data_IF_915429946602
#
_entry.id   IF_915429946602
#
_cell.length_a   1.000
_cell.length_b   1.000
_cell.length_c   1.000
_cell.angle_alpha   90.00
_cell.angle_beta   90.00
_cell.angle_gamma   90.00
#
_symmetry.space_group_name_H-M   'P 1'
#
loop_
_entity.id
_entity.type
_entity.pdbx_description
1 polymer ?
#
# COMPACT_ATOMS: atom_id res chain seq x y z
N UNK A 1 2.37 18.72 -12.02
CA UNK A 1 2.25 17.98 -11.32
C UNK A 1 1.46 18.75 -10.13
N UNK A 2 0.22 18.48 -10.13
CA UNK A 2 -0.05 19.71 -9.19
C UNK A 2 -0.25 18.82 -8.04
N UNK A 3 0.04 19.54 -6.65
CA UNK A 3 -0.66 19.17 -5.51
C UNK A 3 -2.19 18.71 -5.10
N UNK A 4 -2.58 18.61 -5.55
CA UNK A 4 -3.98 18.23 -5.92
C UNK A 4 -4.45 16.89 -6.07
N UNK A 5 -3.09 16.24 -6.91
CA UNK A 5 -3.04 14.87 -7.23
C UNK A 5 -2.48 14.45 -6.20
N UNK A 6 -1.35 14.91 -5.01
CA UNK A 6 -0.83 13.69 -4.14
C UNK A 6 -1.89 13.37 -2.91
N UNK A 7 -3.11 14.94 -2.48
CA UNK A 7 -4.33 14.34 -2.08
C UNK A 7 -5.01 13.43 -2.29
N UNK A 8 -5.01 13.03 -3.26
CA UNK A 8 -5.75 11.72 -3.83
C UNK A 8 -5.49 10.55 -3.60
N UNK A 9 -4.29 10.57 -3.18
CA UNK A 9 -3.70 9.22 -2.91
C UNK A 9 -3.82 9.12 -1.04
N UNK A 10 -3.94 9.86 -0.20
CA UNK A 10 -4.33 10.36 1.08
C UNK A 10 -5.19 9.41 1.52
N UNK A 11 -6.34 9.35 0.65
CA UNK A 11 -7.63 8.25 1.19
C UNK A 11 -7.15 6.58 0.82
N UNK A 12 -6.36 6.89 -0.32
CA UNK A 12 -6.07 5.13 -0.55
C UNK A 12 -4.49 4.30 0.42
N UNK A 13 -3.67 5.44 1.13
CA UNK A 13 -2.85 5.22 1.65
C UNK A 13 -2.88 4.67 2.99
N UNK A 14 -2.90 3.33 3.68
CA UNK A 14 -2.93 2.51 4.57
C UNK A 14 -1.64 2.32 5.62
N UNK A 15 -1.70 2.78 7.02
CA UNK A 15 -0.43 2.25 7.48
C UNK A 15 -0.55 1.16 8.05
N UNK A 16 0.44 0.17 8.33
CA UNK A 16 0.54 -0.95 8.39
C UNK A 16 1.48 -1.21 10.16
N UNK A 17 0.21 -1.91 11.34
CA UNK A 17 1.39 -2.29 12.37
C UNK A 17 0.49 -3.41 13.04
N UNK A 18 1.74 -4.03 13.69
CA UNK A 18 1.29 -5.24 14.19
C UNK A 18 0.59 -5.39 14.97
N UNK A 19 -0.51 -6.32 15.73
CA UNK A 19 -1.50 -6.31 16.29
C UNK A 19 -1.01 -6.57 17.58
N UNK A 20 -0.25 -6.96 17.92
CA UNK A 20 0.46 -7.58 19.15
C UNK A 20 1.12 -6.41 19.50
N UNK A 21 2.05 -5.94 18.78
CA UNK A 21 3.05 -4.93 19.56
C UNK A 21 2.68 -3.78 19.43
N UNK A 22 2.26 -3.22 18.89
CA UNK A 22 1.63 -1.95 18.44
C UNK A 22 2.77 -1.38 17.61
N UNK A 23 4.03 -1.68 17.31
CA UNK A 23 4.94 -1.10 16.22
C UNK A 23 4.13 -1.22 14.89
N UNK A 24 4.72 -0.47 14.45
CA UNK A 24 4.49 0.10 12.26
C UNK A 24 5.75 -1.07 11.95
N UNK A 25 4.70 -1.22 11.10
CA UNK A 25 5.58 -2.41 10.16
C UNK A 25 5.50 -1.83 8.93
N UNK A 26 5.12 -0.88 7.92
CA UNK A 26 5.14 -0.46 6.99
C UNK A 26 3.74 0.34 6.41
N UNK A 27 3.94 0.38 4.44
CA UNK A 27 2.70 1.16 4.09
C UNK A 27 2.21 0.40 3.50
N UNK A 28 0.50 0.54 2.71
CA UNK A 28 0.29 -0.01 1.87
C UNK A 28 -0.73 0.53 1.30
N UNK A 29 -1.25 -0.03 0.18
CA UNK A 29 -2.30 0.70 -0.76
C UNK A 29 -3.76 0.14 -0.92
N UNK A 30 -4.68 1.05 -0.68
CA UNK A 30 -6.53 0.45 -0.90
C UNK A 30 -6.37 0.26 -2.57
N UNK A 31 -6.70 -0.52 -3.20
CA UNK A 31 -6.53 -0.88 -4.38
C UNK A 31 -8.13 -1.96 -4.69
N UNK A 32 -8.90 -1.13 -5.68
CA UNK A 32 -10.38 -1.20 -5.88
C UNK A 32 -10.44 -1.03 -7.55
N UNK A 33 -11.48 -2.09 -7.51
CA UNK A 33 -11.75 -1.88 -9.14
C UNK A 33 -13.06 -3.13 -9.42
N UNK A 34 -14.04 -2.39 -10.64
CA UNK A 34 -15.23 -2.96 -10.97
C UNK A 34 -15.07 -4.28 -10.49
N UNK A 35 -14.46 -5.23 -11.25
CA UNK A 35 -14.14 -6.67 -11.31
C UNK A 35 -13.82 -7.16 -10.10
N UNK A 36 -13.84 -6.74 -9.09
CA UNK A 36 -12.95 -7.26 -7.15
C UNK A 36 -14.61 -7.20 -6.64
N UNK A 37 -16.28 -6.55 -7.14
CA UNK A 37 -17.59 -6.77 -6.96
C UNK A 37 -17.74 -6.31 -4.91
N UNK A 38 -17.22 -7.36 -4.42
CA UNK A 38 -17.57 -6.55 -2.71
C UNK A 38 -16.15 -7.21 -2.05
N UNK A 39 -15.60 -7.09 -3.05
CA UNK A 39 -14.01 -7.03 -2.07
C UNK A 39 -13.53 -6.06 -2.39
N UNK A 40 -12.06 -5.68 -1.73
CA UNK A 40 -11.03 -4.73 -2.12
C UNK A 40 -9.50 -5.39 -1.65
N UNK A 41 -8.51 -4.72 -2.01
CA UNK A 41 -7.44 -5.22 -1.93
C UNK A 41 -6.65 -4.25 -1.48
N UNK A 42 -5.42 -4.63 -0.35
CA UNK A 42 -4.51 -3.97 0.15
C UNK A 42 -3.47 -4.48 0.05
N UNK A 43 -2.67 -3.58 -0.98
CA UNK A 43 -1.21 -3.84 -1.93
C UNK A 43 -0.15 -3.45 -0.70
N UNK A 44 1.10 -4.34 -0.33
CA UNK A 44 1.37 -3.85 0.68
C UNK A 44 3.12 -4.80 0.00
N UNK A 45 3.81 -4.44 0.75
CA UNK A 45 5.10 -5.42 0.62
C UNK A 45 5.03 -6.71 1.78
N UNK A 46 5.66 -7.80 1.11
CA UNK A 46 5.43 -9.21 2.12
C UNK A 46 5.98 -9.59 3.50
N UNK A 47 7.08 -8.36 3.38
CA UNK A 47 8.20 -8.06 4.95
C UNK A 47 6.95 -7.58 5.70
N UNK A 48 6.53 -6.51 5.56
CA UNK A 48 5.45 -5.74 6.67
C UNK A 48 4.59 -6.83 7.06
N UNK A 49 4.24 -8.11 6.81
CA UNK A 49 3.57 -9.13 7.48
C UNK A 49 4.52 -10.43 8.05
N UNK A 50 5.46 -9.90 7.88
CA UNK A 50 5.68 -10.89 8.78
C UNK A 50 7.04 -10.81 9.93
N UNK A 51 7.36 -10.67 11.40
CA UNK A 51 7.82 -10.34 12.61
C UNK A 51 9.29 -10.64 12.22
N UNK A 52 9.80 -11.30 11.30
CA UNK A 52 11.61 -11.69 11.24
C UNK A 52 11.49 -10.84 9.72
N UNK A 53 10.56 -10.15 9.20
CA UNK A 53 11.28 -9.04 7.85
C UNK A 53 11.07 -10.08 6.60
N UNK A 54 12.29 -9.76 6.14
CA UNK A 54 12.89 -10.47 4.56
C UNK A 54 13.16 -11.71 4.96
N UNK A 55 13.05 -12.44 6.00
CA UNK A 55 13.31 -14.12 6.02
C UNK A 55 12.02 -14.64 5.98
N UNK A 56 10.87 -14.29 6.06
CA UNK A 56 9.62 -14.62 5.55
C UNK A 56 9.34 -16.18 6.35
N UNK A 57 9.93 -16.41 7.84
CA UNK A 57 9.64 -17.51 8.57
C UNK A 57 8.14 -17.45 9.55
N UNK A 58 8.40 -16.11 10.07
CA UNK A 58 7.58 -16.00 11.44
C UNK A 58 6.34 -14.72 11.08
N UNK A 59 5.25 -15.52 10.51
CA UNK A 59 3.99 -14.90 10.00
C UNK A 59 3.45 -14.12 11.17
N UNK A 60 2.70 -13.39 10.72
CA UNK A 60 2.09 -12.66 12.01
C UNK A 60 0.55 -12.97 11.87
N UNK A 61 -0.46 -13.56 12.80
CA UNK A 61 -1.61 -13.73 12.66
C UNK A 61 -2.40 -12.62 11.83
N UNK A 62 -2.35 -11.53 12.64
CA UNK A 62 -3.16 -10.48 12.56
C UNK A 62 -2.31 -9.10 12.32
N UNK A 63 -3.20 -8.30 11.30
CA UNK A 63 -2.12 -6.65 11.50
C UNK A 63 -3.39 -5.95 10.98
N UNK A 64 -3.00 -5.18 12.24
CA UNK A 64 -3.29 -3.37 12.44
C UNK A 64 -3.29 -2.35 10.78
N UNK A 65 -5.14 -2.37 10.30
CA UNK A 65 -4.98 -1.50 9.41
C UNK A 65 -5.09 0.18 9.54
N UNK A 66 -4.51 0.76 9.74
CA UNK A 66 -4.85 2.34 9.80
C UNK A 66 -5.13 3.03 8.50
N UNK A 67 -6.38 3.00 8.47
CA UNK A 67 -7.15 3.70 7.33
C UNK A 67 -7.46 5.33 7.16
N UNK A 68 -7.29 5.96 6.16
CA UNK A 68 -8.05 7.74 6.41
C UNK A 68 -9.42 7.94 6.56
N UNK A 69 -9.71 8.31 7.54
CA UNK A 69 -11.19 8.82 7.23
C UNK A 69 -11.08 10.87 7.24
N UNK A 70 -11.50 10.68 6.17
CA UNK A 70 -11.75 12.33 6.01
C UNK A 70 -12.87 13.15 6.72
N UNK A 71 -13.87 12.66 7.57
CA UNK A 71 -14.47 13.46 8.36
C UNK A 71 -14.00 13.65 10.11
N UNK A 72 -13.26 12.12 10.29
CA UNK A 72 -12.72 12.78 11.48
C UNK A 72 -11.37 13.37 11.43
N UNK A 73 -10.59 13.48 9.67
CA UNK A 73 -9.18 13.43 9.43
C UNK A 73 -8.24 12.83 10.11
N UNK A 74 -8.57 11.75 10.75
CA UNK A 74 -7.59 10.73 11.36
C UNK A 74 -7.67 9.70 10.74
N UNK A 75 -6.56 8.47 10.75
CA UNK A 75 -6.71 6.93 10.61
C UNK A 75 -7.74 6.38 11.84
N UNK A 76 -8.31 5.57 11.30
CA UNK A 76 -9.42 4.57 11.29
C UNK A 76 -8.68 3.12 11.45
N UNK A 77 -8.72 2.36 12.57
CA UNK A 77 -7.83 1.15 13.08
C UNK A 77 -8.69 -0.40 12.23
N UNK A 78 -8.32 -0.80 11.42
CA UNK A 78 -8.90 -2.52 11.10
C UNK A 78 -8.20 -3.55 11.31
N UNK A 79 -8.12 -3.86 11.81
CA UNK A 79 -7.68 -5.55 12.43
C UNK A 79 -8.06 -6.87 11.76
N UNK A 80 -6.92 -6.86 10.70
CA UNK A 80 -7.14 -8.30 9.93
C UNK A 80 -6.75 -9.51 9.71
N UNK A 81 -7.30 -10.58 9.19
CA UNK A 81 -5.88 -11.61 9.99
C UNK A 81 -5.55 -12.12 8.83
N UNK A 82 -4.35 -12.57 8.63
CA UNK A 82 -3.43 -12.76 7.32
C UNK A 82 -4.02 -14.33 7.12
N UNK A 83 -4.17 -14.24 5.28
CA UNK A 83 -4.06 -15.57 4.87
C UNK A 83 -2.84 -15.60 4.48
N UNK A 84 -2.00 -16.60 4.73
CA UNK A 84 -0.91 -16.98 3.84
C UNK A 84 -0.94 -17.34 2.67
N UNK A 85 -1.82 -17.85 2.50
CA UNK A 85 -1.74 -18.41 0.48
C UNK A 85 -2.17 -17.24 -0.38
N UNK A 86 -2.08 -15.88 0.13
CA UNK A 86 -2.15 -14.53 -0.85
C UNK A 86 -0.97 -13.75 -0.70
N UNK A 87 0.24 -14.15 -0.18
CA UNK A 87 1.42 -13.56 0.20
C UNK A 87 2.18 -14.40 -0.83
N UNK A 88 3.46 -13.52 -1.67
CA UNK A 88 4.22 -13.62 -2.34
C UNK A 88 5.83 -13.83 -1.30
N UNK A 89 6.34 -15.30 -1.12
CA UNK A 89 7.20 -15.17 -0.37
C UNK A 89 8.39 -15.40 -0.87
N UNK A 90 8.80 -14.30 -2.05
CA UNK A 90 10.37 -14.88 -2.79
C UNK A 90 10.89 -13.33 -2.26
N UNK A 91 12.20 -13.41 -1.79
CA UNK A 91 12.50 -12.04 -1.79
C UNK A 91 12.96 -11.13 -3.28
N UNK A 92 13.17 -11.70 -4.09
CA UNK A 92 12.75 -10.62 -5.72
C UNK A 92 11.76 -10.10 -5.62
N UNK A 93 10.29 -10.55 -5.22
CA UNK A 93 8.95 -10.61 -5.15
C UNK A 93 8.22 -10.18 -4.10
N UNK A 94 8.91 -9.06 -3.06
CA UNK A 94 8.30 -8.81 -2.09
C UNK A 94 7.19 -8.04 -2.00
N UNK A 95 5.71 -8.60 -2.38
CA UNK A 95 4.62 -8.23 -2.72
C UNK A 95 3.25 -9.36 -1.88
N UNK A 96 2.75 -8.41 -1.18
CA UNK A 96 1.71 -9.18 -0.31
C UNK A 96 0.32 -8.79 -0.88
N UNK A 97 -0.64 -9.24 -0.41
CA UNK A 97 -2.50 -9.03 -0.83
C UNK A 97 -2.71 -9.40 -0.06
N UNK A 98 -4.22 -8.42 0.78
CA UNK A 98 -4.67 -9.07 2.17
C UNK A 98 -6.25 -8.36 1.00
N UNK A 99 -6.53 -9.29 1.34
CA UNK A 99 -8.66 -8.95 0.94
C UNK A 99 -9.33 -8.43 1.38
N UNK A 100 -9.85 -7.79 1.58
CA UNK A 100 -10.93 -7.00 2.68
C UNK A 100 -12.29 -7.02 1.85
N UNK A 101 -13.26 -7.20 2.83
CA UNK A 101 -14.35 -6.96 2.28
C UNK A 101 -15.34 -5.48 2.87
N UNK A 102 -15.59 -4.63 1.51
CA UNK A 102 -16.33 -3.24 1.17
C UNK A 102 -17.02 -3.06 2.48
N UNK A 103 -17.35 -4.25 2.69
CA UNK A 103 -18.44 -3.79 4.74
C UNK A 103 -17.96 -3.36 5.40
N UNK A 104 -15.96 -4.24 5.50
CA UNK A 104 -15.57 -3.86 6.71
C UNK A 104 -14.81 -2.37 6.66
N UNK A 105 -14.72 -1.74 5.57
CA UNK A 105 -14.08 -0.18 5.33
C UNK A 105 -15.13 0.41 5.05
N UNK A 106 -16.25 0.15 4.90
CA UNK A 106 -17.38 1.08 4.29
C UNK A 106 -18.06 2.64 5.40
N UNK A 107 -17.60 1.98 6.50
CA UNK A 107 -17.96 2.74 7.87
C UNK A 107 -16.27 4.15 8.26
N UNK A 108 -15.52 3.35 7.38
CA UNK A 108 -14.40 4.85 7.28
C UNK A 108 -13.94 5.48 5.81
N UNK A 109 -14.57 4.57 5.08
CA UNK A 109 -14.16 5.34 3.58
C UNK A 109 -15.64 5.02 2.96
N UNK A 110 -16.12 6.10 2.79
CA UNK A 110 -17.78 5.92 2.44
C UNK A 110 -17.86 5.56 0.39
N UNK A 111 -16.68 6.47 0.26
CA UNK A 111 -16.56 6.23 -1.57
C UNK A 111 -15.21 5.85 -1.52
N UNK A 112 -14.44 4.63 -1.85
CA UNK A 112 -13.44 3.83 -2.32
C UNK A 112 -13.24 3.94 -3.70
N UNK A 113 -12.66 5.01 -4.41
CA UNK A 113 -12.28 5.13 -6.02
C UNK A 113 -12.30 3.91 -7.07
N UNK A 114 -12.01 3.63 -7.73
CA UNK A 114 -11.49 2.63 -8.64
C UNK A 114 -10.30 2.80 -9.15
N UNK A 115 -9.38 2.31 -9.22
CA UNK A 115 -8.01 2.39 -9.30
C UNK A 115 -7.48 1.75 -10.58
N UNK A 116 -6.99 2.33 -11.59
CA UNK A 116 -6.13 1.83 -13.17
C UNK A 116 -5.24 1.54 -13.03
N UNK A 117 -4.73 0.24 -13.14
CA UNK A 117 -3.40 0.06 -13.15
C UNK A 117 -2.82 0.01 -14.51
N UNK A 118 -1.54 0.93 -14.64
CA UNK A 118 -0.87 0.79 -15.64
C UNK A 118 0.25 -0.08 -15.60
N UNK A 119 -0.10 -0.95 -17.21
CA UNK A 119 1.02 -2.15 -17.45
C UNK A 119 2.29 -1.79 -18.21
N UNK A 120 2.79 -0.67 -18.99
CA UNK A 120 3.51 -0.34 -19.85
C UNK A 120 4.28 0.94 -18.98
N UNK A 121 5.13 1.23 -19.07
CA UNK A 121 6.35 2.16 -18.07
C UNK A 121 6.04 3.41 -19.30
N UNK A 122 6.27 3.35 -20.35
CA UNK A 122 6.91 4.05 -21.69
C UNK A 122 5.93 5.22 -21.71
N UNK A 123 5.05 5.19 -21.26
CA UNK A 123 4.51 6.77 -21.00
C UNK A 123 4.28 7.59 -20.03
N UNK A 124 4.93 7.27 -19.02
CA UNK A 124 4.83 7.94 -17.79
C UNK A 124 6.17 8.37 -16.86
N UNK A 125 6.82 9.45 -17.22
CA UNK A 125 8.30 10.01 -16.73
C UNK A 125 7.98 10.25 -15.25
N UNK A 126 6.56 10.87 -14.42
CA UNK A 126 6.41 11.42 -13.35
C UNK A 126 5.50 10.26 -12.13
N UNK A 127 5.61 10.37 -10.92
CA UNK A 127 5.06 9.94 -10.46
C UNK A 127 5.21 10.39 -9.03
N UNK A 128 3.67 10.13 -7.99
CA UNK A 128 3.89 10.29 -6.63
C UNK A 128 4.00 9.11 -6.20
N UNK A 129 4.51 9.32 -4.72
CA UNK A 129 5.04 8.21 -3.90
C UNK A 129 4.79 8.59 -2.83
N UNK A 130 3.84 7.65 -1.97
CA UNK A 130 2.92 8.06 -0.65
C UNK A 130 2.90 7.15 0.30
N UNK A 131 3.31 7.62 1.65
CA UNK A 131 4.02 6.73 2.56
C UNK A 131 4.24 7.17 3.92
N UNK A 132 4.16 5.98 4.66
CA UNK A 132 4.73 6.11 5.85
C UNK A 132 6.63 6.05 6.16
N UNK A 133 7.12 6.63 6.27
CA UNK A 133 8.58 6.40 6.28
C UNK A 133 8.76 6.06 7.73
N UNK A 134 9.96 5.33 7.56
CA UNK A 134 10.85 5.23 8.95
C UNK A 134 10.65 6.23 9.94
N UNK A 135 11.54 7.13 8.68
CA UNK A 135 12.41 8.21 8.58
C UNK A 135 11.39 9.48 9.65
N UNK A 136 10.26 9.33 9.75
CA UNK A 136 9.45 10.12 10.29
C UNK A 136 8.26 9.30 11.17
N UNK A 137 9.08 8.06 12.16
CA UNK A 137 8.66 6.88 12.48
C UNK A 137 7.75 6.65 12.03
N UNK A 138 7.32 6.25 11.15
CA UNK A 138 6.25 6.09 10.39
C UNK A 138 5.03 6.93 11.01
N UNK A 139 4.88 7.90 11.84
CA UNK A 139 4.05 8.88 12.34
C UNK A 139 3.28 9.86 11.71
N UNK A 140 3.90 10.32 10.37
CA UNK A 140 3.75 10.97 9.57
C UNK A 140 3.25 11.07 8.08
N UNK A 141 2.43 10.98 7.13
CA UNK A 141 2.21 10.74 5.80
C UNK A 141 3.38 11.62 5.09
N UNK A 142 4.44 10.98 4.27
CA UNK A 142 5.28 11.77 3.52
C UNK A 142 5.07 11.55 2.23
N UNK A 143 4.96 12.63 1.44
CA UNK A 143 5.09 12.23 0.29
C UNK A 143 6.75 12.80 -0.95
N UNK A 144 6.69 12.14 -2.12
CA UNK A 144 7.89 12.22 -2.85
C UNK A 144 7.42 12.54 -4.15
N UNK A 145 8.48 13.32 -4.88
CA UNK A 145 7.72 13.13 -6.27
C UNK A 145 8.31 13.06 -7.56
N UNK A 146 8.89 11.62 -7.25
CA UNK A 146 9.80 11.04 -8.15
C UNK A 146 9.89 11.68 -9.83
N UNK A 147 10.82 11.53 -10.55
CA UNK A 147 11.12 11.84 -12.03
C UNK A 147 11.70 10.43 -12.43
N UNK A 148 11.61 10.03 -13.57
CA UNK A 148 12.27 8.65 -14.07
C UNK A 148 13.48 9.12 -15.17
N UNK A 149 14.55 9.21 -14.29
CA UNK A 149 15.63 9.89 -14.82
C UNK A 149 16.39 9.02 -16.25
N UNK A 150 16.22 7.65 -16.38
CA UNK A 150 16.62 6.80 -17.25
C UNK A 150 15.98 6.43 -18.74
N UNK A 151 16.08 7.23 -19.79
CA UNK A 151 16.57 6.57 -21.14
C UNK A 151 17.91 6.17 -20.98
N UNK A 152 17.32 4.49 -21.44
CA UNK A 152 18.88 3.39 -21.50
C UNK A 152 19.06 4.14 -23.21
N UNK A 153 19.64 4.79 -23.76
CA UNK A 153 20.15 4.37 -25.30
C UNK A 153 20.16 2.95 -25.75
N UNK A 154 19.43 2.46 -26.98
CA UNK A 154 19.48 1.35 -27.68
C UNK A 154 21.11 0.94 -28.07
N UNK A 155 21.99 0.69 -27.20
CA UNK A 155 23.53 0.86 -27.93
C UNK A 155 23.35 -0.47 -28.71
N UNK A 156 23.62 -0.47 -30.01
CA UNK A 156 23.74 -0.93 -31.00
C UNK A 156 25.23 -1.59 -31.34
N UNK A 157 25.45 -2.28 -30.69
CA UNK A 157 27.25 -3.04 -31.08
C UNK A 157 26.89 -3.51 -32.32
N UNK A 158 27.74 -2.64 -32.99
CA UNK A 158 28.01 -3.30 -34.71
C UNK A 158 29.17 -3.86 -34.73
#
# INVERSE_FOLDING_TARGET
MKEENDLKLTPLTVRLQDSDTLKYTGTGIIYSHESLSDKLYILTASHCLFKDGDNFKDLRENINIDIYNSETKKYDRLTHKINPDLLFRNINKDVAVLIIDKSAIHSIIEIIPTIKVIKEKDTYQKFIVKGFPKATFSEELAVLYPTWLQHVPLVFIF
#
